data_IF_944826955302
#
_entry.id   IF_944826955302
#
_cell.length_a   1.000
_cell.length_b   1.000
_cell.length_c   1.000
_cell.angle_alpha   90.00
_cell.angle_beta   90.00
_cell.angle_gamma   90.00
#
_symmetry.space_group_name_H-M   'P 1'
#
loop_
_entity.id
_entity.type
_entity.pdbx_description
1 polymer ?
#
# COMPACT_ATOMS: atom_id res chain seq x y z
N UNK A 1 1.58 16.43 30.77
CA UNK A 1 0.58 16.43 31.67
C UNK A 1 1.93 15.55 32.70
N UNK A 2 2.07 16.25 33.30
CA UNK A 2 3.21 15.64 34.59
C UNK A 2 1.95 15.18 35.55
N UNK A 3 2.49 13.97 35.90
CA UNK A 3 1.49 13.30 36.96
C UNK A 3 2.43 12.80 38.20
N UNK A 4 1.99 13.42 39.44
CA UNK A 4 3.35 13.22 40.53
C UNK A 4 3.17 12.20 41.34
N UNK A 5 3.64 11.11 41.65
CA UNK A 5 3.74 9.93 42.53
C UNK A 5 4.32 10.61 44.06
N UNK A 6 3.45 9.67 44.84
CA UNK A 6 3.58 9.75 46.17
C UNK A 6 5.28 9.68 46.69
N UNK A 7 6.25 9.95 45.86
CA UNK A 7 7.32 9.74 46.38
C UNK A 7 8.55 10.83 45.68
N UNK A 8 7.88 11.88 44.99
CA UNK A 8 8.50 12.88 45.31
C UNK A 8 9.24 12.83 43.42
N UNK A 9 9.82 12.01 42.83
CA UNK A 9 10.16 11.91 42.01
C UNK A 9 9.83 11.90 40.68
N UNK A 10 10.45 12.44 39.29
CA UNK A 10 9.78 13.05 38.06
C UNK A 10 10.24 11.82 37.60
N UNK A 11 9.47 10.93 37.25
CA UNK A 11 9.83 10.33 35.56
C UNK A 11 9.24 10.96 34.28
N UNK A 12 10.39 11.69 33.76
CA UNK A 12 9.80 11.71 32.09
C UNK A 12 9.78 10.98 31.66
N UNK A 13 8.30 10.87 31.95
CA UNK A 13 7.72 9.48 31.20
C UNK A 13 7.82 10.22 29.37
N UNK A 14 8.67 9.68 28.77
CA UNK A 14 8.96 9.73 27.67
C UNK A 14 7.45 9.06 27.19
N UNK A 15 6.58 9.57 26.53
CA UNK A 15 5.41 9.20 26.31
C UNK A 15 5.68 8.62 24.50
N UNK A 16 6.24 7.39 24.88
CA UNK A 16 6.28 6.77 23.68
C UNK A 16 5.02 7.05 22.53
N UNK A 17 5.19 7.56 21.68
CA UNK A 17 4.31 7.71 21.10
C UNK A 17 3.64 5.93 20.85
N UNK A 18 2.79 6.02 21.54
CA UNK A 18 2.44 4.22 20.88
C UNK A 18 1.89 4.21 19.67
N UNK A 19 2.46 3.81 18.96
CA UNK A 19 2.03 3.66 17.34
C UNK A 19 1.08 2.80 17.37
N UNK A 20 -0.28 3.00 17.11
CA UNK A 20 -1.25 2.03 17.11
C UNK A 20 -1.06 1.04 16.06
N UNK A 21 -1.10 -0.15 16.85
CA UNK A 21 -0.42 -1.72 16.48
C UNK A 21 -2.27 -2.26 16.72
N UNK A 22 -2.14 -3.97 16.01
CA UNK A 22 -3.63 -4.99 16.12
C UNK A 22 -4.18 -4.62 17.45
N UNK A 23 -3.50 -4.68 18.76
CA UNK A 23 -3.87 -4.62 20.20
C UNK A 23 -4.57 -3.37 20.31
N UNK A 24 -3.88 -2.41 20.12
CA UNK A 24 -4.52 -0.72 20.38
C UNK A 24 -5.51 -0.64 19.85
N UNK A 25 -5.58 -1.12 18.15
CA UNK A 25 -7.04 -1.00 17.23
C UNK A 25 -8.32 -1.63 18.00
N UNK A 26 -7.68 -2.71 18.61
CA UNK A 26 -8.61 -3.93 18.94
C UNK A 26 -9.14 -3.29 19.73
N UNK A 27 -8.76 -3.10 21.03
CA UNK A 27 -8.85 -2.46 22.53
C UNK A 27 -10.12 -1.30 22.23
N UNK A 28 -9.52 -0.24 21.37
CA UNK A 28 -10.44 0.89 21.15
C UNK A 28 -11.28 0.45 20.28
N UNK A 29 -11.82 -0.46 19.53
CA UNK A 29 -12.99 -0.49 19.12
C UNK A 29 -13.95 -1.11 20.23
N UNK A 30 -13.54 -1.97 21.22
CA UNK A 30 -14.42 -3.10 21.73
C UNK A 30 -14.73 -1.51 22.87
N UNK A 31 -13.62 -0.92 23.34
CA UNK A 31 -13.83 0.21 24.39
C UNK A 31 -15.06 1.34 23.50
N UNK A 32 -15.06 1.29 22.38
CA UNK A 32 -15.85 2.61 21.70
C UNK A 32 -17.24 1.72 21.95
N UNK A 33 -17.80 0.25 21.09
CA UNK A 33 -18.52 -0.11 21.13
C UNK A 33 -19.33 -0.65 22.44
N UNK A 34 -18.54 -0.81 23.40
CA UNK A 34 -18.87 -0.97 24.92
C UNK A 34 -19.23 -2.62 24.52
N UNK A 35 -18.47 -3.34 23.68
CA UNK A 35 -19.42 -4.93 23.91
C UNK A 35 -17.63 -5.51 23.84
N UNK A 36 -17.64 -6.24 24.78
CA UNK A 36 -16.86 -6.97 25.34
C UNK A 36 -16.63 -8.11 25.31
N UNK A 37 -18.03 -8.48 24.53
CA UNK A 37 -18.38 -10.26 23.91
C UNK A 37 -17.01 -10.85 23.32
N UNK A 38 -17.12 -12.21 23.52
CA UNK A 38 -16.20 -13.33 22.80
C UNK A 38 -16.54 -13.24 21.30
N UNK A 39 -17.79 -12.96 21.37
CA UNK A 39 -18.21 -12.97 19.70
C UNK A 39 -17.43 -11.79 18.70
N UNK A 40 -17.81 -11.13 19.52
CA UNK A 40 -17.48 -9.41 18.61
C UNK A 40 -15.81 -9.43 19.14
N UNK A 41 -15.11 -9.31 19.81
CA UNK A 41 -13.87 -9.56 19.72
C UNK A 41 -13.31 -10.57 18.82
N UNK A 42 -14.00 -11.67 18.46
CA UNK A 42 -13.08 -12.55 17.63
C UNK A 42 -13.56 -11.71 15.92
N UNK A 43 -14.10 -11.39 15.89
CA UNK A 43 -14.66 -10.72 14.47
C UNK A 43 -14.36 -9.22 14.58
N UNK A 44 -13.20 -8.21 15.33
CA UNK A 44 -12.53 -7.25 15.19
C UNK A 44 -11.24 -8.00 13.98
N UNK A 45 -10.87 -8.87 14.11
CA UNK A 45 -9.92 -9.30 12.74
C UNK A 45 -10.54 -8.99 11.77
N UNK A 46 -12.07 -9.46 11.03
CA UNK A 46 -12.71 -9.25 9.91
C UNK A 46 -13.03 -7.69 9.82
N UNK A 47 -13.62 -6.85 10.84
CA UNK A 47 -13.35 -5.35 10.62
C UNK A 47 -12.47 -5.11 10.18
N UNK A 48 -10.92 -4.96 10.74
CA UNK A 48 -10.26 -4.29 10.41
C UNK A 48 -9.96 -4.85 8.78
N UNK A 49 -9.76 -5.81 8.38
CA UNK A 49 -9.38 -6.63 7.01
C UNK A 49 -9.84 -5.95 6.45
N UNK A 50 -11.60 -5.65 6.32
CA UNK A 50 -12.46 -5.01 5.02
C UNK A 50 -12.29 -3.34 5.11
N UNK A 51 -11.31 -3.07 6.74
CA UNK A 51 -11.43 -1.32 6.70
C UNK A 51 -10.18 -1.04 5.65
N UNK A 52 -9.01 -1.91 6.24
CA UNK A 52 -7.25 -1.71 5.49
C UNK A 52 -8.12 -1.68 3.61
N UNK A 53 -8.79 -2.93 3.37
CA UNK A 53 -9.09 -3.16 2.05
C UNK A 53 -10.15 -1.67 1.50
N UNK A 54 -11.05 -1.46 2.51
CA UNK A 54 -11.46 -0.13 1.78
C UNK A 54 -10.64 1.40 1.92
N UNK A 55 -9.66 1.20 2.72
CA UNK A 55 -8.92 2.36 2.73
C UNK A 55 -7.56 2.25 1.43
N UNK A 56 -7.43 1.12 1.09
CA UNK A 56 -6.62 0.50 -0.01
C UNK A 56 -6.87 1.20 -1.23
N UNK A 57 -8.65 1.19 -1.33
CA UNK A 57 -8.85 1.48 -2.65
C UNK A 57 -8.80 3.15 -2.45
N UNK A 58 -9.73 3.62 -1.44
CA UNK A 58 -9.72 5.48 -1.33
C UNK A 58 -8.62 5.84 -1.34
N UNK A 59 -7.32 6.22 -1.28
CA UNK A 59 -5.89 5.92 -1.33
C UNK A 59 -5.20 5.87 -2.28
N UNK A 60 -4.58 7.11 -2.19
CA UNK A 60 -3.57 6.95 -3.44
C UNK A 60 -2.50 7.96 -2.93
N UNK A 61 -1.73 7.61 -2.57
CA UNK A 61 -0.52 8.09 -1.54
C UNK A 61 0.53 7.27 -1.73
N UNK A 62 1.96 8.34 -1.72
CA UNK A 62 3.45 7.78 -1.78
C UNK A 62 3.73 6.60 -0.83
N UNK A 63 3.26 6.67 0.62
CA UNK A 63 3.44 5.63 1.33
C UNK A 63 2.92 4.23 1.07
N UNK A 64 2.35 4.08 -0.10
CA UNK A 64 2.08 2.54 -0.64
C UNK A 64 2.02 2.04 -1.61
N UNK A 65 3.81 3.02 -2.26
CA UNK A 65 4.47 2.91 -3.15
C UNK A 65 5.37 1.92 -2.97
N UNK A 66 6.07 0.93 -3.46
CA UNK A 66 6.86 -0.10 -3.08
C UNK A 66 7.32 -0.51 -4.52
N UNK A 67 8.74 -0.54 -4.20
CA UNK A 67 9.61 -0.97 -5.62
C UNK A 67 10.15 -2.62 -5.59
N UNK A 68 9.38 -3.23 -6.24
CA UNK A 68 9.98 -4.73 -6.70
C UNK A 68 11.34 -4.96 -7.41
N UNK A 69 11.79 -5.34 -7.06
CA UNK A 69 12.65 -6.19 -8.25
C UNK A 69 12.99 -7.43 -8.42
N UNK A 70 13.08 -7.57 -9.71
CA UNK A 70 12.63 -9.44 -10.30
C UNK A 70 13.47 -9.39 -11.27
N UNK A 71 14.00 -10.78 -11.18
CA UNK A 71 14.94 -10.86 -12.20
C UNK A 71 14.46 -11.77 -13.37
N UNK A 72 14.90 -11.21 -14.49
CA UNK A 72 13.91 -12.00 -15.84
C UNK A 72 15.07 -12.59 -16.29
N UNK A 73 14.66 -14.12 -17.53
CA UNK A 73 15.55 -14.97 -17.69
C UNK A 73 15.82 -14.43 -19.09
N UNK A 74 16.63 -14.46 -19.84
CA UNK A 74 16.62 -14.43 -21.34
C UNK A 74 15.76 -16.02 -21.70
N UNK A 75 15.37 -15.60 -23.31
CA UNK A 75 15.11 -16.74 -24.11
C UNK A 75 13.87 -17.57 -23.52
N UNK A 76 12.70 -17.06 -22.85
CA UNK A 76 11.53 -17.40 -22.58
C UNK A 76 10.41 -15.87 -22.95
N UNK A 77 9.72 -16.22 -23.34
CA UNK A 77 8.36 -15.07 -22.64
C UNK A 77 8.60 -14.54 -21.34
N UNK A 78 8.83 -12.97 -21.71
CA UNK A 78 9.31 -12.30 -20.22
C UNK A 78 8.36 -11.93 -19.58
N UNK A 79 7.74 -12.87 -18.65
CA UNK A 79 6.01 -12.74 -17.83
C UNK A 79 6.75 -13.08 -16.79
N UNK A 80 6.76 -11.62 -16.14
CA UNK A 80 7.08 -11.03 -14.80
C UNK A 80 6.05 -11.45 -13.55
N UNK A 81 6.19 -12.40 -13.20
CA UNK A 81 4.92 -12.50 -11.85
C UNK A 81 5.43 -11.26 -10.91
N UNK A 82 4.08 -10.48 -10.20
CA UNK A 82 3.37 -9.61 -9.38
C UNK A 82 3.03 -9.87 -7.87
N UNK A 83 3.21 -9.44 -6.43
CA UNK A 83 2.71 -9.79 -5.67
C UNK A 83 1.50 -9.59 -5.50
N UNK A 84 0.21 -10.39 -5.01
CA UNK A 84 -0.83 -10.13 -5.31
C UNK A 84 -1.24 -9.20 -4.40
N UNK A 85 -0.30 -8.20 -3.82
CA UNK A 85 -0.31 -7.26 -3.04
C UNK A 85 -0.57 -6.00 -4.25
N UNK A 86 -0.36 -6.43 -5.22
CA UNK A 86 0.47 -4.81 -6.20
C UNK A 86 -1.38 -4.56 -6.69
N UNK A 87 -1.39 -3.22 -6.30
CA UNK A 87 -2.78 -2.93 -7.05
C UNK A 87 -2.30 -2.32 -8.86
N UNK A 88 -1.79 -1.37 -8.90
CA UNK A 88 -1.58 -0.47 -9.94
C UNK A 88 0.38 -0.54 -9.98
N UNK A 89 0.43 -0.58 -11.52
CA UNK A 89 2.05 -0.85 -11.59
C UNK A 89 1.88 0.79 -12.23
N UNK A 90 2.82 1.73 -11.50
CA UNK A 90 3.07 3.07 -12.25
C UNK A 90 4.46 2.86 -13.26
N UNK A 91 5.08 2.21 -12.92
CA UNK A 91 6.59 2.35 -13.75
C UNK A 91 7.66 1.40 -13.23
N UNK A 92 7.78 0.60 -15.01
CA UNK A 92 8.61 -0.69 -15.07
C UNK A 92 10.15 0.04 -15.76
N UNK A 93 11.43 0.08 -15.03
CA UNK A 93 11.98 -0.15 -15.47
C UNK A 93 13.42 -1.35 -15.44
N UNK A 94 14.34 -0.97 -16.52
CA UNK A 94 15.30 -2.55 -16.11
C UNK A 94 16.57 -2.35 -16.26
N UNK A 95 17.86 -3.15 -16.09
CA UNK A 95 19.00 -2.60 -15.77
C UNK A 95 19.30 -4.15 -16.06
N UNK A 96 20.40 -3.89 -17.30
CA UNK A 96 21.26 -5.17 -17.93
C UNK A 96 21.96 -5.47 -16.37
N UNK A 97 22.27 -6.94 -16.25
CA UNK A 97 23.10 -7.00 -14.75
C UNK A 97 24.78 -6.80 -15.17
N UNK A 98 25.25 -6.40 -15.69
CA UNK A 98 26.65 -5.68 -16.27
C UNK A 98 26.24 -4.39 -16.39
N UNK A 99 25.16 -3.57 -16.46
CA UNK A 99 25.49 -2.27 -16.16
C UNK A 99 24.72 -1.78 -15.16
N UNK A 100 24.98 -0.51 -15.03
CA UNK A 100 24.47 0.42 -14.07
C UNK A 100 23.08 1.14 -14.52
N UNK A 101 23.05 1.37 -15.81
CA UNK A 101 22.14 2.39 -16.23
C UNK A 101 20.73 1.99 -16.51
N UNK A 102 19.83 2.35 -15.95
CA UNK A 102 18.56 1.96 -15.62
C UNK A 102 17.64 2.44 -17.52
N UNK A 103 17.16 1.64 -18.02
CA UNK A 103 15.94 1.57 -18.64
C UNK A 103 14.58 1.91 -18.80
N UNK A 104 14.13 2.56 -18.95
CA UNK A 104 12.49 2.78 -18.46
C UNK A 104 11.47 2.62 -19.84
N UNK A 105 10.94 1.32 -19.18
CA UNK A 105 9.94 0.68 -20.26
C UNK A 105 8.46 1.34 -20.28
N UNK A 106 8.13 1.37 -22.19
CA UNK A 106 6.83 2.09 -22.30
C UNK A 106 5.62 1.27 -21.89
N UNK A 107 4.84 2.02 -21.32
CA UNK A 107 3.43 0.83 -21.32
C UNK A 107 2.82 1.09 -22.47
N UNK A 108 2.30 -0.56 -22.85
CA UNK A 108 1.51 -0.51 -24.05
C UNK A 108 0.22 -1.31 -23.49
N UNK A 109 -0.80 -1.77 -24.59
CA UNK A 109 -2.06 -3.00 -24.64
C UNK A 109 -1.37 -4.26 -24.54
N UNK A 110 -1.48 -5.39 -24.58
CA UNK A 110 -1.20 -6.38 -24.59
C UNK A 110 -1.38 -6.77 -25.86
N UNK A 111 -2.37 -6.54 -27.33
CA UNK A 111 -2.74 -6.59 -28.23
C UNK A 111 -1.12 -6.17 -28.78
N UNK A 112 -1.04 -5.12 -28.89
CA UNK A 112 0.24 -4.01 -29.13
C UNK A 112 1.32 -4.81 -29.14
N UNK A 113 1.57 -5.23 -27.72
CA UNK A 113 3.49 -6.28 -27.71
C UNK A 113 2.77 -7.92 -28.32
N UNK A 114 1.71 -7.97 -28.55
CA UNK A 114 1.60 -9.46 -29.42
C UNK A 114 1.89 -9.32 -30.68
N UNK A 115 1.29 -7.94 -30.95
CA UNK A 115 1.79 -7.91 -32.89
C UNK A 115 3.34 -7.32 -32.73
N UNK A 116 3.61 -6.48 -32.22
CA UNK A 116 4.69 -5.71 -31.75
C UNK A 116 6.20 -7.06 -31.82
N UNK A 117 5.36 -8.29 -31.00
CA UNK A 117 6.84 -9.50 -30.98
C UNK A 117 6.14 -10.75 -30.36
N UNK A 118 5.70 -10.99 -32.10
CA UNK A 118 5.10 -12.51 -32.38
C UNK A 118 5.87 -13.66 -31.92
N UNK A 119 7.28 -13.35 -32.12
CA UNK A 119 7.76 -14.53 -31.89
C UNK A 119 8.56 -14.47 -30.77
N UNK A 120 7.85 -15.17 -29.19
CA UNK A 120 8.75 -15.07 -28.10
C UNK A 120 9.90 -15.79 -27.66
N UNK A 121 10.50 -16.61 -28.93
CA UNK A 121 11.74 -17.08 -28.58
C UNK A 121 12.76 -16.14 -29.00
N UNK A 122 12.29 -15.37 -30.00
CA UNK A 122 13.39 -13.88 -30.66
C UNK A 122 13.76 -13.25 -29.15
N UNK A 123 15.33 -13.34 -29.64
CA UNK A 123 15.43 -11.68 -28.42
C UNK A 123 15.74 -10.27 -28.76
N UNK A 124 15.64 -9.62 -28.01
CA UNK A 124 16.52 -8.23 -28.47
C UNK A 124 15.70 -7.06 -27.06
N UNK A 125 16.44 -6.18 -27.29
CA UNK A 125 16.27 -5.29 -26.32
C UNK A 125 14.80 -4.58 -25.68
N UNK A 126 14.60 -4.55 -24.33
CA UNK A 126 13.14 -4.30 -24.01
C UNK A 126 12.92 -3.09 -24.12
N UNK A 127 12.00 -2.88 -24.53
CA UNK A 127 11.19 -1.33 -24.41
C UNK A 127 9.66 -0.90 -24.44
N UNK A 128 8.99 -2.02 -24.12
CA UNK A 128 7.53 -1.93 -23.68
C UNK A 128 7.26 -3.47 -22.75
N UNK A 129 6.25 -2.83 -21.78
CA UNK A 129 5.85 -3.82 -21.06
C UNK A 129 3.83 -3.61 -21.40
N UNK A 130 3.23 -4.89 -20.75
CA UNK A 130 1.76 -4.84 -20.64
C UNK A 130 1.58 -5.55 -19.35
N UNK A 131 0.46 -5.23 -19.15
CA UNK A 131 -0.29 -5.98 -17.98
C UNK A 131 -0.97 -7.14 -18.67
N UNK A 132 -0.86 -8.64 -18.46
CA UNK A 132 -1.28 -9.54 -19.15
C UNK A 132 -2.59 -9.67 -17.88
N UNK A 133 -2.50 -9.57 -16.45
CA UNK A 133 -3.37 -9.48 -15.69
C UNK A 133 -3.06 -8.93 -14.13
N UNK A 134 -3.66 -9.33 -13.67
CA UNK A 134 -3.23 -8.68 -11.91
C UNK A 134 -2.42 -8.92 -11.21
N UNK A 135 -1.84 -10.25 -11.45
CA UNK A 135 -0.52 -10.73 -11.23
C UNK A 135 0.59 -11.28 -12.12
N UNK A 136 0.86 -10.51 -13.18
CA UNK A 136 1.87 -10.53 -14.16
C UNK A 136 1.67 -9.26 -15.15
N UNK A 137 2.73 -8.89 -15.56
CA UNK A 137 3.46 -8.21 -16.64
C UNK A 137 4.37 -8.96 -17.58
N UNK A 138 4.03 -8.40 -18.82
CA UNK A 138 4.60 -9.30 -20.03
C UNK A 138 5.73 -8.36 -20.52
N UNK A 139 7.10 -8.22 -20.65
CA UNK A 139 7.91 -7.58 -21.58
C UNK A 139 8.72 -7.57 -22.87
N UNK A 140 8.56 -7.24 -23.83
CA UNK A 140 9.01 -7.25 -24.84
C UNK A 140 10.06 -6.08 -25.18
N UNK A 141 10.66 -6.49 -25.86
CA UNK A 141 11.05 -7.76 -26.60
C UNK A 141 11.68 -8.49 -26.04
N UNK A 142 11.99 -10.16 -26.04
CA UNK A 142 12.36 -10.99 -25.03
C UNK A 142 13.46 -10.69 -24.19
N UNK A 143 14.43 -10.61 -23.48
CA UNK A 143 15.69 -9.63 -22.98
C UNK A 143 16.67 -10.89 -23.37
N UNK A 144 17.71 -10.60 -24.60
CA UNK A 144 18.92 -11.41 -25.18
C UNK A 144 19.93 -11.67 -23.70
N UNK A 145 19.89 -11.05 -22.88
CA UNK A 145 20.68 -11.58 -21.22
C UNK A 145 19.72 -11.35 -19.88
N UNK A 146 19.62 -11.96 -18.80
CA UNK A 146 19.27 -11.62 -18.06
C UNK A 146 19.49 -10.42 -17.38
N UNK A 147 18.57 -9.69 -17.02
CA UNK A 147 18.10 -8.21 -16.98
C UNK A 147 17.41 -8.26 -15.15
N UNK A 148 17.53 -7.25 -14.81
CA UNK A 148 17.07 -7.04 -13.24
C UNK A 148 15.40 -6.38 -13.69
N UNK A 149 13.92 -6.18 -13.35
CA UNK A 149 13.35 -5.23 -13.74
C UNK A 149 13.37 -4.64 -12.32
N UNK A 150 12.80 -3.52 -12.22
CA UNK A 150 12.80 -2.25 -11.32
C UNK A 150 11.05 -2.53 -11.38
N UNK A 151 10.16 -2.56 -10.53
CA UNK A 151 9.23 -2.37 -11.09
C UNK A 151 8.66 -1.21 -9.66
N UNK A 152 7.93 -0.11 -9.82
CA UNK A 152 7.34 1.08 -9.19
C UNK A 152 5.52 0.26 -9.02
N UNK A 153 4.97 0.14 -7.94
CA UNK A 153 3.67 -0.27 -8.11
C UNK A 153 3.33 0.44 -6.35
N UNK A 154 2.18 0.97 -6.87
CA UNK A 154 1.45 0.71 -5.63
C UNK A 154 0.77 -0.14 -4.96
N UNK A 155 1.00 -0.97 -3.66
CA UNK A 155 0.60 -1.97 -3.00
C UNK A 155 -0.18 -1.82 -1.77
N UNK A 156 -0.81 -2.69 -1.33
CA UNK A 156 -2.00 -2.81 -0.37
C UNK A 156 -0.46 -3.31 0.66
N UNK A 157 -0.50 -2.42 1.73
CA UNK A 157 0.38 -2.85 2.97
C UNK A 157 0.04 -4.25 3.27
N UNK A 158 0.81 -4.53 4.48
CA UNK A 158 0.78 -6.13 4.85
C UNK A 158 -0.31 -5.79 5.80
N UNK A 159 -1.01 -6.95 5.87
CA UNK A 159 -2.87 -6.83 6.91
C UNK A 159 -1.62 -6.75 8.25
N UNK A 160 -2.70 -5.96 8.90
CA UNK A 160 -2.39 -5.30 9.98
C UNK A 160 -2.74 -6.80 10.69
N UNK A 161 -4.12 -7.50 10.56
CA UNK A 161 -4.62 -8.88 11.59
C UNK A 161 -4.25 -10.34 10.86
N UNK A 162 -3.21 -9.94 9.71
CA UNK A 162 -2.67 -10.88 9.77
C UNK A 162 -1.33 -11.61 10.58
N UNK A 163 -1.70 -12.55 11.57
CA UNK A 163 -1.62 -13.39 12.40
C UNK A 163 -2.40 -14.30 12.74
N UNK A 164 -1.80 -15.25 11.63
CA UNK A 164 -1.16 -16.40 12.99
C UNK A 164 -1.05 -16.49 14.34
N UNK A 165 -1.15 -15.94 14.91
CA UNK A 165 -1.25 -16.57 16.71
C UNK A 165 -0.20 -15.60 17.21
N UNK A 166 0.98 -14.79 16.55
CA UNK A 166 1.96 -14.25 17.87
C UNK A 166 2.28 -12.90 17.40
N UNK A 167 1.82 -12.10 16.78
CA UNK A 167 2.03 -10.82 16.54
C UNK A 167 1.09 -9.55 16.88
N UNK A 168 0.87 -9.43 17.87
CA UNK A 168 -0.26 -8.70 17.85
C UNK A 168 -0.11 -7.08 18.12
N UNK A 169 2.00 -6.94 17.62
CA UNK A 169 2.31 -5.61 17.83
C UNK A 169 2.74 -5.39 16.46
N UNK A 170 2.44 -5.44 15.47
CA UNK A 170 2.40 -5.44 14.10
C UNK A 170 1.43 -4.17 13.64
N UNK A 171 2.63 -3.40 13.39
CA UNK A 171 1.97 -2.08 12.80
C UNK A 171 1.79 -1.91 11.06
N UNK A 172 1.56 -1.16 10.13
CA UNK A 172 0.80 -0.92 9.20
C UNK A 172 1.25 0.59 8.46
N UNK A 173 1.11 0.71 7.43
CA UNK A 173 1.11 2.10 7.11
C UNK A 173 0.06 2.25 7.68
N UNK A 174 -1.38 2.00 7.65
CA UNK A 174 -2.54 2.39 7.62
C UNK A 174 -3.03 2.61 9.09
N UNK A 175 -1.91 2.35 10.25
CA UNK A 175 -2.09 1.80 11.53
C UNK A 175 -1.26 3.08 12.28
N UNK A 176 -0.15 3.35 11.24
CA UNK A 176 0.99 4.64 11.90
C UNK A 176 0.40 5.89 11.52
N UNK A 177 -0.14 6.30 10.09
CA UNK A 177 0.11 7.26 9.13
C UNK A 177 -1.37 7.71 9.26
N UNK A 178 -2.39 6.30 9.07
CA UNK A 178 -4.08 6.60 8.82
C UNK A 178 -4.67 6.41 9.78
N UNK A 179 -4.15 6.28 11.12
CA UNK A 179 -5.22 5.31 12.07
C UNK A 179 -6.55 6.30 12.28
N UNK A 180 -7.01 7.44 12.37
CA UNK A 180 -8.37 8.24 12.39
C UNK A 180 -8.97 7.72 11.45
N UNK A 181 -9.00 7.33 10.08
CA UNK A 181 -9.54 6.94 9.16
C UNK A 181 -9.58 5.53 8.89
N UNK A 182 -8.63 4.79 9.72
CA UNK A 182 -8.66 3.32 9.91
C UNK A 182 -9.77 2.73 11.17
N UNK A 183 -9.66 3.27 11.92
CA UNK A 183 -10.45 3.54 13.15
C UNK A 183 -12.13 3.47 12.72
N UNK A 184 -12.47 4.76 11.79
CA UNK A 184 -13.90 5.14 11.62
C UNK A 184 -14.07 4.12 10.42
N UNK A 185 -13.42 3.65 9.37
CA UNK A 185 -13.59 2.75 8.21
C UNK A 185 -13.77 0.89 9.49
N UNK A 186 -12.99 0.75 10.85
CA UNK A 186 -13.03 -0.70 11.34
C UNK A 186 -14.77 -0.14 12.19
N UNK A 187 -15.53 1.19 12.64
CA UNK A 187 -16.46 1.35 13.73
C UNK A 187 -17.75 1.22 12.27
N UNK A 188 -17.07 1.29 10.91
CA UNK A 188 -18.94 1.42 10.36
C UNK A 188 -18.98 -0.27 10.20
N UNK A 189 -18.03 -0.99 10.00
CA UNK A 189 -18.25 -2.71 10.09
C UNK A 189 -18.61 -3.00 11.54
N UNK A 190 -18.24 -2.63 12.39
CA UNK A 190 -18.64 -2.69 13.71
C UNK A 190 -19.86 -2.32 14.00
N UNK A 191 -20.64 -1.68 13.51
CA UNK A 191 -22.19 -1.01 13.63
C UNK A 191 -23.03 -1.88 12.70
N UNK A 192 -22.40 -2.14 11.67
CA UNK A 192 -23.02 -2.82 10.79
C UNK A 192 -23.24 -4.32 11.23
N UNK A 193 -22.10 -4.72 12.41
CA UNK A 193 -22.34 -6.12 12.79
C UNK A 193 -23.34 -6.02 13.97
N UNK A 194 -23.32 -4.97 14.77
CA UNK A 194 -24.51 -4.75 15.79
C UNK A 194 -25.69 -4.58 15.24
N UNK A 195 -25.94 -4.35 14.15
CA UNK A 195 -26.99 -3.89 13.45
C UNK A 195 -27.39 -2.65 14.03
N UNK A 196 -26.67 -1.65 14.84
CA UNK A 196 -26.90 0.35 15.06
C UNK A 196 -27.02 0.62 13.38
N UNK A 197 -28.16 1.20 13.02
CA UNK A 197 -27.91 1.06 11.63
C UNK A 197 -28.27 3.03 12.25
N UNK A 198 -28.68 3.39 13.38
CA UNK A 198 -28.79 5.15 13.23
C UNK A 198 -27.30 5.54 13.47
N UNK A 199 -25.99 4.72 14.12
CA UNK A 199 -24.58 5.82 13.95
C UNK A 199 -23.85 5.59 12.60
N UNK A 200 -24.09 4.47 11.59
CA UNK A 200 -23.67 4.10 10.25
C UNK A 200 -23.33 5.94 9.81
N UNK A 201 -24.50 6.72 9.87
CA UNK A 201 -24.09 7.78 8.70
C UNK A 201 -23.19 8.84 9.30
N UNK A 202 -22.88 8.79 10.75
CA UNK A 202 -22.02 9.60 11.85
C UNK A 202 -20.88 9.18 11.22
N UNK A 203 -20.43 7.60 11.19
CA UNK A 203 -19.07 6.79 11.29
C UNK A 203 -18.83 7.40 9.90
N UNK A 204 -19.71 7.29 8.35
CA UNK A 204 -19.54 8.04 7.55
C UNK A 204 -18.70 8.96 7.19
N UNK A 205 -19.50 9.75 7.61
CA UNK A 205 -19.15 11.17 7.55
C UNK A 205 -17.66 11.39 7.63
N UNK A 206 -17.48 10.74 9.56
CA UNK A 206 -15.86 11.14 9.95
C UNK A 206 -15.15 10.17 9.04
N UNK A 207 -15.76 9.54 8.99
CA UNK A 207 -14.41 8.53 8.03
C UNK A 207 -14.33 9.48 6.33
N UNK A 208 -14.97 9.85 5.44
CA UNK A 208 -15.06 10.62 4.60
C UNK A 208 -14.23 12.28 4.69
N UNK A 209 -14.69 12.90 6.17
CA UNK A 209 -13.73 13.70 6.42
C UNK A 209 -11.93 13.48 6.50
N UNK A 210 -12.23 12.27 7.27
CA UNK A 210 -10.39 11.73 7.53
C UNK A 210 -9.65 11.35 6.37
N UNK A 211 -10.31 11.16 5.18
CA UNK A 211 -10.00 10.60 3.96
C UNK A 211 -9.67 11.49 2.90
N UNK A 212 -10.58 12.74 3.02
CA UNK A 212 -10.29 13.81 2.36
C UNK A 212 -9.20 14.73 2.56
N UNK A 213 -8.80 14.55 4.12
CA UNK A 213 -7.58 14.94 4.93
C UNK A 213 -6.27 14.41 3.94
N UNK A 214 -6.32 13.37 4.16
CA UNK A 214 -5.41 12.24 3.04
C UNK A 214 -4.79 12.49 2.40
N UNK A 215 -6.32 12.57 1.30
CA UNK A 215 -6.18 12.58 -0.35
C UNK A 215 -5.67 14.26 -0.76
N UNK A 216 -6.35 15.48 -0.22
CA UNK A 216 -5.50 16.61 -0.08
C UNK A 216 -3.81 16.96 0.24
N UNK A 217 -3.12 15.82 1.24
CA UNK A 217 -2.12 15.67 1.42
C UNK A 217 -1.10 15.22 0.17
N UNK A 218 -1.77 13.80 0.11
CA UNK A 218 -1.35 12.94 -1.16
C UNK A 218 -1.54 13.78 -2.20
N UNK A 219 -2.22 15.05 -2.60
CA UNK A 219 -2.31 15.59 -3.97
C UNK A 219 -0.77 17.05 -3.61
N UNK A 220 -0.96 17.54 -2.31
CA UNK A 220 0.25 18.50 -1.99
C UNK A 220 1.66 18.18 -2.33
N UNK A 221 2.10 17.19 -1.90
CA UNK A 221 3.13 15.69 -1.69
C UNK A 221 3.42 15.54 -3.93
N UNK A 222 2.42 15.66 -4.47
CA UNK A 222 2.50 15.84 -5.35
C UNK A 222 2.45 16.67 -6.54
N UNK A 223 2.39 18.04 -6.27
CA UNK A 223 1.75 18.90 -6.54
C UNK A 223 3.37 19.76 -6.88
N UNK A 224 4.04 19.54 -5.47
CA UNK A 224 5.53 20.27 -5.78
C UNK A 224 6.68 19.68 -6.50
N UNK A 225 6.48 18.55 -6.80
CA UNK A 225 7.37 18.06 -8.04
C UNK A 225 6.84 19.14 -9.60
N UNK A 226 5.30 19.40 -9.33
CA UNK A 226 4.69 20.19 -10.59
C UNK A 226 4.91 22.22 -10.43
N UNK A 227 4.98 22.38 -9.79
CA UNK A 227 5.00 23.59 -9.04
C UNK A 227 6.51 24.22 -9.19
N UNK A 228 7.14 23.43 -9.73
CA UNK A 228 8.61 24.21 -9.76
C UNK A 228 9.05 23.86 -11.78
N UNK A 229 7.89 24.86 -12.58
CA UNK A 229 8.46 25.21 -13.91
C UNK A 229 10.01 25.75 -14.31
N UNK A 230 10.80 25.80 -13.22
CA UNK A 230 11.82 26.80 -13.38
C UNK A 230 13.06 25.78 -13.08
N UNK A 231 13.07 24.96 -12.72
CA UNK A 231 14.22 23.96 -13.41
C UNK A 231 15.03 23.59 -14.64
N UNK A 232 15.65 24.30 -15.11
CA UNK A 232 16.26 23.78 -16.36
C UNK A 232 16.77 22.31 -16.11
N UNK A 233 16.08 21.52 -17.18
CA UNK A 233 16.64 20.02 -16.79
C UNK A 233 18.38 20.22 -17.91
N UNK A 234 18.73 20.04 -15.91
CA UNK A 234 20.54 20.01 -16.16
C UNK A 234 20.83 19.05 -16.64
N UNK A 235 21.28 18.51 -18.09
CA UNK A 235 21.91 17.38 -18.53
C UNK A 235 23.42 18.01 -18.33
N UNK A 236 24.34 16.56 -18.12
CA UNK A 236 25.05 16.42 -18.82
C UNK A 236 25.78 17.04 -19.98
#
# INVERSE_FOLDING_TARGET
>A
NLWRCGDGTYYYTICWLVMPNYAYLKADLINTTENDSTEFSTQTSVFITKAEQRLSYSLDDFGLDEFHSVSVSSGNAATVSLNDRIRIVRNVNYVVSTGTEKTNLLQRTLEYTNDYWPVSVSTGNPRYYARVNNSSIKIVPTPVSVITTEIQTQSKPLALASATGTSVTTTNYFSEFCYNALFNACMIEATIYIKDWTTIPFWQETYNESINGLRNQARRTRQDDMSNPGSPAGGP
#
